data_IF_053082120476
#
_entry.id   IF_053082120476
#
_cell.length_a   1.000
_cell.length_b   1.000
_cell.length_c   1.000
_cell.angle_alpha   90.00
_cell.angle_beta   90.00
_cell.angle_gamma   90.00
#
_symmetry.space_group_name_H-M   'P 1'
#
loop_
_entity.id
_entity.type
_entity.pdbx_description
1 polymer ?
#
# COMPACT_ATOMS: atom_id res chain seq x y z
N UNK A 1 17.25 6.12 10.53
CA UNK A 1 15.90 6.02 9.09
C UNK A 1 16.76 7.00 8.78
N UNK A 2 16.44 7.09 7.20
CA UNK A 2 17.11 7.81 6.53
C UNK A 2 15.89 8.48 5.87
N UNK A 3 15.71 10.53 5.49
CA UNK A 3 14.72 10.97 5.18
C UNK A 3 14.15 10.63 4.14
N UNK A 4 14.35 9.76 3.23
CA UNK A 4 13.91 9.24 1.84
C UNK A 4 13.43 8.09 2.04
N UNK A 5 12.92 7.40 3.42
CA UNK A 5 11.75 6.47 3.78
C UNK A 5 10.62 6.67 4.06
N UNK A 6 10.46 8.28 3.77
CA UNK A 6 9.02 8.48 3.92
C UNK A 6 8.14 9.52 2.86
N UNK A 7 6.78 9.14 2.55
CA UNK A 7 6.19 10.01 1.97
C UNK A 7 5.67 11.01 2.43
N UNK A 8 5.09 11.98 2.27
CA UNK A 8 3.92 12.84 2.00
C UNK A 8 2.84 12.71 1.72
N UNK A 9 1.89 12.62 2.58
CA UNK A 9 0.18 13.01 2.08
C UNK A 9 -0.58 13.83 2.85
N UNK A 10 -1.63 14.03 1.97
CA UNK A 10 -2.23 15.38 2.55
C UNK A 10 -3.02 14.85 3.68
N UNK A 11 -3.52 15.49 4.52
CA UNK A 11 -4.52 15.03 5.82
C UNK A 11 -5.72 14.48 5.27
N UNK A 12 -6.33 13.34 5.29
CA UNK A 12 -7.49 12.55 4.72
C UNK A 12 -8.71 13.66 5.19
N UNK A 13 -8.76 14.23 6.38
CA UNK A 13 -9.99 14.87 7.28
C UNK A 13 -9.59 16.35 6.21
N UNK A 14 -10.60 16.30 4.82
CA UNK A 14 -10.93 17.27 4.15
C UNK A 14 -11.34 19.08 4.54
N UNK A 15 -12.38 18.69 5.92
CA UNK A 15 -12.42 20.08 6.24
C UNK A 15 -11.25 20.61 6.98
N UNK A 16 -10.74 19.84 8.16
CA UNK A 16 -9.61 20.24 8.60
C UNK A 16 -8.63 21.06 7.60
N UNK A 17 -8.27 20.09 6.34
CA UNK A 17 -7.61 20.76 5.15
C UNK A 17 -7.79 21.81 4.49
N UNK A 18 -9.29 22.15 4.54
CA UNK A 18 -9.85 22.84 4.01
C UNK A 18 -9.68 24.37 4.92
N UNK A 19 -9.54 24.43 6.16
CA UNK A 19 -9.57 25.64 6.85
C UNK A 19 -8.23 25.97 6.65
N UNK A 20 -7.33 24.62 6.79
CA UNK A 20 -5.63 25.01 6.98
C UNK A 20 -5.21 25.41 5.59
N UNK A 21 -5.81 25.33 4.20
CA UNK A 21 -5.53 26.00 3.01
C UNK A 21 -6.08 27.73 2.87
N UNK A 22 -6.67 27.56 3.45
CA UNK A 22 -7.47 29.05 3.51
C UNK A 22 -6.41 30.19 4.16
N UNK A 23 -6.35 29.52 5.54
CA UNK A 23 -5.04 30.16 6.86
C UNK A 23 -4.18 30.21 6.27
N UNK A 24 -3.42 29.48 5.14
CA UNK A 24 -1.67 29.72 4.82
C UNK A 24 -1.98 30.52 3.36
N UNK A 25 -3.28 30.79 3.19
CA UNK A 25 -3.65 31.19 1.83
C UNK A 25 -3.51 33.34 2.37
N UNK A 26 -4.30 33.08 3.06
CA UNK A 26 -4.56 34.57 3.68
C UNK A 26 -3.10 34.31 4.45
N UNK A 27 -2.35 33.70 4.76
CA UNK A 27 -0.85 34.35 4.94
C UNK A 27 0.27 34.05 4.10
N UNK A 28 -0.27 34.68 2.92
CA UNK A 28 0.53 34.48 1.48
C UNK A 28 1.73 33.28 1.14
N UNK A 29 1.41 32.25 1.64
CA UNK A 29 1.50 30.88 1.41
C UNK A 29 2.39 30.37 2.30
N UNK A 30 2.85 31.25 3.44
CA UNK A 30 3.50 30.52 4.76
C UNK A 30 2.78 29.51 5.89
N UNK A 31 3.60 29.07 6.68
CA UNK A 31 2.84 28.00 7.58
C UNK A 31 1.89 29.22 8.26
N UNK A 32 0.62 28.42 8.86
CA UNK A 32 -0.21 29.64 9.86
C UNK A 32 -0.03 28.88 11.08
N UNK A 33 1.25 28.26 11.29
CA UNK A 33 1.55 28.27 12.49
C UNK A 33 2.95 29.11 12.69
N UNK A 34 3.52 29.96 11.74
CA UNK A 34 4.76 30.25 11.92
C UNK A 34 4.56 31.36 12.79
N UNK A 35 5.82 31.83 13.00
CA UNK A 35 5.43 33.23 13.61
C UNK A 35 6.82 34.37 12.75
N UNK A 36 7.18 33.78 11.84
CA UNK A 36 7.91 34.28 10.84
C UNK A 36 7.42 34.08 9.69
N UNK A 37 7.73 35.54 8.63
CA UNK A 37 7.91 34.97 7.29
C UNK A 37 8.85 34.74 6.58
N UNK A 38 9.56 33.72 6.42
CA UNK A 38 10.85 33.40 6.08
C UNK A 38 10.69 32.15 5.15
N UNK A 39 11.50 32.26 3.78
CA UNK A 39 12.36 30.38 3.17
C UNK A 39 11.83 29.23 3.53
N UNK A 40 12.27 29.42 5.03
CA UNK A 40 11.84 28.05 6.14
C UNK A 40 10.07 27.83 6.39
N UNK A 41 9.62 28.69 6.25
CA UNK A 41 8.18 28.74 6.89
C UNK A 41 7.41 28.60 5.92
N UNK A 42 7.50 29.05 4.31
CA UNK A 42 7.11 28.38 3.42
C UNK A 42 6.58 26.79 3.41
N UNK A 43 4.79 27.16 2.83
CA UNK A 43 4.33 25.75 2.67
C UNK A 43 4.81 25.21 1.83
N UNK A 44 5.14 23.67 2.04
CA UNK A 44 5.75 22.60 3.33
C UNK A 44 6.83 23.61 4.23
N UNK A 45 6.87 23.60 5.03
CA UNK A 45 7.47 24.15 5.98
C UNK A 45 8.88 23.52 6.08
N UNK A 46 9.88 24.32 6.57
CA UNK A 46 11.67 23.38 6.81
C UNK A 46 11.41 22.07 8.06
N UNK A 47 10.83 22.62 9.28
CA UNK A 47 10.36 21.86 10.26
C UNK A 47 10.18 20.39 10.29
N UNK A 48 9.31 20.27 9.42
CA UNK A 48 8.16 19.31 8.67
C UNK A 48 8.83 18.55 7.48
N UNK A 49 9.47 19.17 6.08
CA UNK A 49 10.54 18.60 5.33
C UNK A 49 11.48 17.59 5.98
N UNK A 50 11.94 18.32 7.38
CA UNK A 50 13.25 17.44 7.84
C UNK A 50 12.85 16.82 9.14
N UNK A 51 11.74 16.59 9.36
CA UNK A 51 11.25 15.42 10.20
C UNK A 51 11.20 14.11 9.91
N UNK A 52 11.99 13.75 10.80
CA UNK A 52 12.67 12.22 10.70
C UNK A 52 11.64 11.10 11.24
N UNK A 53 10.33 11.41 11.31
CA UNK A 53 9.59 10.46 12.00
C UNK A 53 8.22 10.73 11.39
N UNK A 54 7.32 9.74 11.18
CA UNK A 54 5.80 8.98 11.14
C UNK A 54 5.24 10.07 11.72
N UNK A 55 4.24 10.73 11.20
CA UNK A 55 3.08 11.85 11.68
C UNK A 55 2.88 13.41 10.59
N UNK A 56 2.07 14.19 11.79
CA UNK A 56 1.60 15.03 11.41
C UNK A 56 2.19 16.57 11.02
N UNK A 57 2.17 17.32 10.15
CA UNK A 57 2.92 18.82 10.47
C UNK A 57 2.01 19.27 11.32
N UNK A 58 2.97 20.43 12.04
CA UNK A 58 2.37 21.03 13.21
C UNK A 58 1.01 21.81 12.74
N UNK A 59 0.84 21.91 11.48
CA UNK A 59 -0.90 22.66 11.78
C UNK A 59 -1.60 21.38 11.13
N UNK A 60 -1.17 20.15 10.65
CA UNK A 60 -2.35 18.94 10.34
C UNK A 60 -2.59 18.73 8.54
N UNK A 61 -1.65 19.75 7.71
CA UNK A 61 -2.20 19.54 6.22
C UNK A 61 -1.90 18.77 6.08
N UNK A 62 -0.61 17.94 6.03
CA UNK A 62 0.27 17.09 5.95
C UNK A 62 0.53 16.26 6.43
N UNK A 63 0.82 14.64 6.22
CA UNK A 63 1.43 13.65 7.39
C UNK A 63 2.35 13.23 6.76
N UNK A 64 3.60 12.60 7.29
CA UNK A 64 4.67 11.76 6.76
C UNK A 64 4.12 10.14 7.22
N UNK A 65 4.11 9.33 5.97
CA UNK A 65 3.92 8.01 6.05
C UNK A 65 5.16 7.13 5.43
N UNK A 66 5.78 6.03 6.51
CA UNK A 66 6.51 5.00 5.36
C UNK A 66 6.38 4.94 4.23
N UNK A 67 7.60 4.95 3.34
CA UNK A 67 7.54 4.43 1.73
C UNK A 67 7.38 3.38 1.59
N UNK A 68 6.23 2.14 2.11
CA UNK A 68 6.08 0.60 2.04
C UNK A 68 6.01 0.11 0.96
N UNK A 69 7.08 -0.38 0.61
CA UNK A 69 6.59 -1.18 -1.17
C UNK A 69 5.49 -2.46 -0.67
N UNK A 70 4.35 -2.81 -1.33
CA UNK A 70 3.12 -3.77 -1.55
C UNK A 70 3.52 -4.42 -2.50
N UNK A 71 3.10 -5.35 -1.70
CA UNK A 71 2.94 -7.21 -2.66
C UNK A 71 2.32 -7.70 -2.67
N UNK A 72 1.23 -8.57 -3.54
CA UNK A 72 0.18 -8.97 -4.14
C UNK A 72 0.59 -10.94 -4.01
N UNK A 73 0.44 -11.43 -2.72
CA UNK A 73 0.56 -13.23 -2.96
C UNK A 73 -0.47 -13.75 -3.83
N UNK A 74 -0.04 -14.25 -4.86
CA UNK A 74 -1.12 -15.27 -5.49
C UNK A 74 -0.71 -16.69 -6.25
N UNK A 75 -1.72 -17.16 -6.26
CA UNK A 75 -1.43 -19.21 -6.03
C UNK A 75 -2.97 -19.63 -5.61
N UNK A 76 -2.47 -21.12 -5.75
CA UNK A 76 -4.02 -22.02 -5.37
C UNK A 76 -3.77 -21.85 -3.84
N UNK A 77 -5.10 -21.56 -3.43
CA UNK A 77 -5.41 -21.99 -1.80
C UNK A 77 -5.31 -23.03 -1.27
N UNK A 78 -5.00 -24.18 -2.12
CA UNK A 78 -4.05 -25.15 -1.18
C UNK A 78 -2.93 -25.46 -0.74
N UNK A 79 -2.07 -24.04 -1.18
CA UNK A 79 -0.75 -24.11 -0.56
C UNK A 79 -0.83 -22.92 0.58
N UNK A 80 -1.95 -23.16 1.82
CA UNK A 80 -1.96 -22.02 2.53
C UNK A 80 -1.33 -21.47 3.42
N UNK A 81 -0.55 -23.15 3.56
CA UNK A 81 0.70 -22.62 4.98
C UNK A 81 2.24 -21.77 4.42
N UNK A 82 2.33 -22.12 2.94
CA UNK A 82 3.30 -21.48 2.23
C UNK A 82 3.05 -19.86 1.96
N UNK A 83 1.34 -19.67 1.98
CA UNK A 83 1.31 -17.90 1.76
C UNK A 83 1.59 -17.03 3.15
N UNK A 84 1.27 -17.90 4.33
CA UNK A 84 1.39 -17.72 5.55
C UNK A 84 2.92 -17.17 5.94
N UNK A 85 3.92 -18.40 5.03
CA UNK A 85 5.22 -18.28 5.82
C UNK A 85 6.03 -16.84 4.64
N UNK A 86 5.45 -16.97 3.49
CA UNK A 86 6.01 -16.25 2.64
C UNK A 86 5.62 -14.65 3.03
N UNK A 87 4.13 -14.51 3.66
CA UNK A 87 3.69 -13.57 3.78
C UNK A 87 4.71 -12.63 5.22
N UNK A 88 5.34 -13.44 6.07
CA UNK A 88 6.01 -13.35 6.99
C UNK A 88 7.37 -13.42 6.83
N UNK A 89 7.71 -13.80 5.61
CA UNK A 89 9.05 -13.53 4.85
C UNK A 89 9.04 -11.84 4.52
N UNK A 90 8.05 -11.40 3.38
CA UNK A 90 7.64 -9.82 3.04
C UNK A 90 7.59 -9.26 4.27
N UNK A 91 7.29 -9.69 4.76
CA UNK A 91 6.05 -8.74 5.92
C UNK A 91 7.68 -8.25 7.22
N UNK A 92 8.97 -9.16 7.27
CA UNK A 92 10.03 -8.92 7.73
C UNK A 92 10.90 -8.15 7.17
N UNK A 93 10.96 -8.25 5.58
CA UNK A 93 11.62 -7.52 4.65
C UNK A 93 11.04 -6.43 4.54
N UNK A 94 10.17 -5.54 5.25
CA UNK A 94 9.40 -4.07 5.31
C UNK A 94 8.66 -3.93 4.14
N UNK A 95 7.91 -5.40 3.71
CA UNK A 95 6.75 -5.01 2.87
C UNK A 95 5.05 -5.42 3.16
N UNK A 96 4.15 -3.88 2.97
CA UNK A 96 2.92 -4.72 3.26
C UNK A 96 2.36 -5.55 1.74
N UNK A 97 2.11 -6.64 2.82
CA UNK A 97 1.62 -7.98 2.31
C UNK A 97 0.08 -8.44 2.17
N UNK A 98 -0.28 -8.51 0.86
CA UNK A 98 -1.99 -8.94 0.74
C UNK A 98 -1.73 -10.44 -0.05
N UNK A 99 -3.43 -11.30 0.03
CA UNK A 99 -3.28 -12.47 -0.29
C UNK A 99 -4.63 -12.90 -0.36
N UNK A 100 -4.69 -13.89 -0.38
CA UNK A 100 -6.55 -14.36 0.12
C UNK A 100 -6.52 -13.91 1.02
N UNK A 101 -8.01 -14.09 1.42
CA UNK A 101 -8.61 -13.89 2.50
C UNK A 101 -9.43 -15.14 2.48
N UNK A 102 -9.81 -16.30 2.00
CA UNK A 102 -10.24 -17.53 2.16
C UNK A 102 -9.61 -18.21 1.37
N UNK A 103 -9.58 -19.71 2.39
CA UNK A 103 -8.58 -20.93 1.70
C UNK A 103 -9.70 -22.28 1.93
N UNK A 104 -10.52 -22.59 0.68
CA UNK A 104 -11.38 -23.01 0.51
C UNK A 104 -11.15 -24.76 0.67
N UNK A 105 -9.97 -25.09 0.47
CA UNK A 105 -9.62 -26.33 0.78
C UNK A 105 -9.26 -26.93 2.22
N UNK A 106 -9.83 -26.35 2.66
CA UNK A 106 -9.95 -26.28 4.31
C UNK A 106 -11.27 -26.37 5.04
N UNK A 107 -12.20 -26.68 4.23
CA UNK A 107 -13.95 -26.65 4.53
C UNK A 107 -14.45 -25.36 4.70
N UNK A 108 -13.81 -24.68 4.11
CA UNK A 108 -14.72 -23.08 3.84
C UNK A 108 -16.12 -23.96 2.56
N UNK A 109 -17.06 -23.53 2.71
CA UNK A 109 -17.84 -24.17 1.89
C UNK A 109 -18.33 -22.05 1.17
N UNK A 110 -18.00 -22.04 -0.26
CA UNK A 110 -18.33 -20.66 -0.83
C UNK A 110 -19.14 -21.69 -2.04
N UNK A 111 -19.98 -20.70 -2.48
CA UNK A 111 -20.70 -21.14 -3.68
C UNK A 111 -20.49 -20.45 -5.13
N UNK A 112 -20.55 -20.16 -6.32
CA UNK A 112 -20.04 -19.86 -7.27
C UNK A 112 -19.89 -17.86 -6.91
N UNK A 113 -21.44 -17.97 -6.86
CA UNK A 113 -21.34 -16.02 -6.62
C UNK A 113 -20.07 -15.11 -5.72
N UNK A 114 -19.93 -16.31 -4.49
CA UNK A 114 -19.03 -15.81 -3.85
C UNK A 114 -17.59 -15.92 -4.36
N UNK A 115 -17.51 -16.92 -4.94
CA UNK A 115 -16.01 -17.35 -5.86
C UNK A 115 -15.55 -15.99 -6.84
N UNK A 116 -16.77 -15.83 -7.89
CA UNK A 116 -16.43 -14.71 -8.82
C UNK A 116 -16.03 -13.02 -7.44
N UNK A 117 -16.96 -13.20 -7.09
CA UNK A 117 -16.77 -12.31 -6.09
C UNK A 117 -15.01 -12.25 -5.11
N UNK A 118 -14.90 -12.62 -4.84
CA UNK A 118 -13.28 -13.34 -4.17
C UNK A 118 -12.24 -13.03 -5.41
N UNK A 119 -12.69 -13.75 -6.55
CA UNK A 119 -11.72 -13.32 -7.71
C UNK A 119 -11.40 -11.81 -7.91
N UNK A 120 -12.44 -11.25 -7.97
CA UNK A 120 -12.33 -9.78 -8.14
C UNK A 120 -12.34 -9.03 -7.01
N UNK A 121 -12.27 -9.35 -5.97
CA UNK A 121 -11.66 -8.47 -4.59
C UNK A 121 -10.17 -8.83 -5.18
N UNK A 122 -9.71 -10.09 -5.55
CA UNK A 122 -8.13 -10.27 -5.29
C UNK A 122 -7.59 -9.97 -6.47
N UNK A 123 -8.25 -9.12 -7.59
CA UNK A 123 -7.70 -8.62 -8.85
C UNK A 123 -7.56 -7.37 -8.14
N UNK A 124 -8.42 -6.43 -7.53
CA UNK A 124 -8.22 -5.13 -7.13
C UNK A 124 -7.11 -4.99 -6.14
N UNK A 125 -6.75 -6.03 -5.59
CA UNK A 125 -5.25 -6.28 -4.27
C UNK A 125 -4.06 -6.74 -5.65
N UNK A 126 -4.46 -6.99 -6.34
CA UNK A 126 -3.39 -6.77 -7.18
C UNK A 126 -3.18 -5.55 -8.38
N UNK A 127 -4.47 -4.77 -8.34
CA UNK A 127 -4.22 -3.44 -9.13
C UNK A 127 -3.62 -2.38 -7.96
N UNK A 128 -3.59 -2.47 -6.40
CA UNK A 128 -3.31 -1.79 -5.49
C UNK A 128 -1.79 -2.10 -4.75
N UNK A 129 -1.29 -2.96 -5.34
CA UNK A 129 0.22 -3.60 -5.25
C UNK A 129 1.15 -3.19 -6.25
N UNK A 130 2.48 -3.16 -5.94
CA UNK A 130 3.31 -2.34 -6.57
C UNK A 130 3.95 -3.91 -7.64
N UNK A 131 3.60 -4.61 -7.04
CA UNK A 131 4.53 -6.41 -7.22
C UNK A 131 3.26 -7.30 -7.05
N UNK A 132 3.45 -8.59 -7.54
CA UNK A 132 2.95 -9.67 -7.36
C UNK A 132 4.51 -11.00 -7.21
N UNK A 133 3.64 -11.69 -6.30
CA UNK A 133 4.51 -13.15 -5.98
C UNK A 133 3.44 -14.56 -6.29
N UNK A 134 3.97 -15.21 -6.86
CA UNK A 134 3.50 -16.28 -7.31
C UNK A 134 4.01 -17.47 -7.01
N UNK A 135 2.64 -18.15 -5.95
CA UNK A 135 3.35 -19.92 -5.10
C UNK A 135 3.02 -20.78 -6.15
N UNK A 136 4.20 -21.25 -6.95
CA UNK A 136 3.64 -22.36 -7.89
C UNK A 136 4.75 -22.95 -7.44
N UNK A 137 4.26 -23.61 -5.85
CA UNK A 137 5.00 -24.77 -5.50
C UNK A 137 4.84 -26.29 -6.88
N UNK A 138 6.10 -26.74 -6.66
CA UNK A 138 5.89 -27.99 -7.88
C UNK A 138 5.41 -27.55 -9.50
N UNK A 139 5.99 -26.49 -9.46
CA UNK A 139 5.31 -25.68 -10.77
C UNK A 139 3.57 -25.39 -10.91
N UNK A 140 3.10 -25.90 -10.26
CA UNK A 140 1.72 -25.69 -10.06
C UNK A 140 0.71 -24.44 -10.04
N UNK A 141 0.27 -23.87 -11.02
CA UNK A 141 -0.55 -22.77 -11.21
C UNK A 141 -1.76 -23.09 -11.60
N UNK A 142 -3.00 -22.94 -11.26
CA UNK A 142 -4.71 -23.03 -11.13
C UNK A 142 -4.78 -22.06 -12.61
N UNK A 143 -6.15 -21.99 -12.62
CA UNK A 143 -6.97 -21.61 -13.85
C UNK A 143 -6.73 -20.13 -13.13
N UNK A 144 -7.41 -19.74 -11.76
CA UNK A 144 -7.86 -18.06 -10.87
C UNK A 144 -6.69 -17.94 -11.25
N UNK A 145 -5.17 -18.27 -10.41
CA UNK A 145 -3.94 -17.89 -10.72
C UNK A 145 -3.09 -17.70 -12.08
N UNK A 146 -3.23 -18.24 -13.32
CA UNK A 146 -3.36 -17.63 -14.77
C UNK A 146 -4.24 -16.16 -14.93
N UNK A 147 -5.31 -16.25 -14.81
CA UNK A 147 -6.21 -15.36 -14.94
C UNK A 147 -5.13 -14.04 -14.24
N UNK A 148 -4.99 -14.10 -12.60
CA UNK A 148 -4.43 -13.44 -12.03
C UNK A 148 -2.82 -12.88 -12.21
N UNK A 149 -2.28 -13.30 -13.00
CA UNK A 149 -0.98 -13.17 -13.57
C UNK A 149 -1.07 -12.29 -14.64
N UNK A 150 -1.91 -12.89 -15.77
CA UNK A 150 -2.45 -12.03 -16.55
C UNK A 150 -2.81 -10.75 -16.62
N UNK A 151 -3.47 -10.80 -15.36
CA UNK A 151 -4.49 -9.39 -15.26
C UNK A 151 -2.97 -8.71 -14.50
N UNK A 152 -2.54 -9.00 -13.70
CA UNK A 152 -1.08 -8.38 -13.50
C UNK A 152 0.03 -7.78 -14.47
N UNK A 153 0.45 -8.51 -15.54
CA UNK A 153 0.69 -8.39 -17.10
C UNK A 153 -0.28 -7.24 -17.36
N UNK A 154 -1.43 -6.81 -17.46
CA UNK A 154 -1.77 -5.78 -18.43
C UNK A 154 -1.60 -4.44 -17.62
N UNK A 155 -1.62 -4.42 -16.11
CA UNK A 155 -1.21 -3.26 -15.06
C UNK A 155 0.10 -3.21 -15.37
N UNK A 156 1.08 -4.10 -15.97
CA UNK A 156 2.81 -3.90 -16.27
C UNK A 156 3.30 -4.17 -14.82
N UNK A 157 2.55 -5.04 -13.77
CA UNK A 157 3.11 -5.31 -12.66
C UNK A 157 4.26 -5.94 -12.69
N UNK A 158 5.56 -5.65 -12.16
CA UNK A 158 6.95 -7.04 -11.65
C UNK A 158 6.02 -8.02 -11.10
N UNK A 159 6.72 -9.10 -11.72
CA UNK A 159 5.80 -10.43 -11.10
C UNK A 159 6.80 -11.52 -10.80
N UNK A 160 6.86 -11.93 -9.87
CA UNK A 160 8.25 -13.03 -9.37
C UNK A 160 7.47 -14.22 -8.62
N UNK A 161 8.02 -15.23 -8.51
CA UNK A 161 7.53 -16.72 -8.51
C UNK A 161 8.41 -17.24 -7.46
N UNK A 162 8.03 -18.24 -6.46
CA UNK A 162 8.73 -19.16 -5.82
C UNK A 162 9.55 -20.26 -6.44
N UNK A 163 9.21 -20.79 -7.52
CA UNK A 163 9.99 -21.73 -8.69
C UNK A 163 9.88 -21.03 -9.64
N UNK A 164 11.48 -21.31 -10.07
CA UNK A 164 11.67 -21.24 -11.90
C UNK A 164 10.78 -21.47 -12.66
#
# INVERSE_FOLDING_TARGET
MRSNDYEIKLNPDFIHRKEIEEAIKANDGYCCCALEKNDNTKCICKDFREQDHFGFCHCGRYYKVLKTPKICLCGSTRFKEMFFDIAKEFTLKGYIVTMPGVFVHRGDTINEEDKEHLDEIHKAKIADADEIFVINQNGYIGESTKSEIEWAEELGKKITYLEP
#
